data_IF_856427129323
#
_entry.id   IF_856427129323
#
_cell.length_a   1.000
_cell.length_b   1.000
_cell.length_c   1.000
_cell.angle_alpha   90.00
_cell.angle_beta   90.00
_cell.angle_gamma   90.00
#
_symmetry.space_group_name_H-M   'P 1'
#
loop_
_entity.id
_entity.type
_entity.pdbx_description
1 polymer ?
#
# COMPACT_ATOMS: atom_id res chain seq x y z
N UNK A 1 -4.15 -16.75 3.93
CA UNK A 1 -4.52 -18.14 3.65
C UNK A 1 -3.55 -19.35 3.45
N UNK A 2 -3.09 -20.31 3.73
CA UNK A 2 -2.55 -21.58 3.71
C UNK A 2 -2.98 -22.32 3.50
N UNK A 3 -3.17 -23.63 2.69
CA UNK A 3 -4.21 -24.74 3.25
C UNK A 3 -2.54 -25.59 3.16
N UNK A 4 -3.01 -26.43 4.52
CA UNK A 4 -1.60 -27.76 4.49
C UNK A 4 -1.98 -28.67 4.79
N UNK A 5 -3.45 -29.04 4.67
CA UNK A 5 -4.31 -30.45 4.50
C UNK A 5 -5.48 -30.22 3.41
N UNK A 6 -6.32 -31.00 3.23
CA UNK A 6 -7.44 -30.91 2.59
C UNK A 6 -8.66 -30.32 3.33
N UNK A 7 -8.61 -30.53 4.58
CA UNK A 7 -9.33 -29.33 5.46
C UNK A 7 -8.57 -28.61 6.99
N UNK A 8 -7.32 -27.92 7.03
CA UNK A 8 -6.64 -27.43 7.86
C UNK A 8 -6.06 -26.17 7.00
N UNK A 9 -6.99 -25.16 6.69
CA UNK A 9 -7.23 -23.86 6.18
C UNK A 9 -6.71 -22.82 7.41
N UNK A 10 -5.24 -22.51 7.44
CA UNK A 10 -4.98 -21.11 8.20
C UNK A 10 -5.12 -20.00 7.79
N UNK A 11 -5.56 -18.98 8.15
CA UNK A 11 -5.41 -17.47 8.05
C UNK A 11 -3.37 -17.54 9.00
N UNK A 12 -2.45 -17.43 7.89
CA UNK A 12 -1.07 -16.97 9.22
C UNK A 12 -1.10 -15.51 9.14
N UNK A 13 -0.73 -14.74 10.04
CA UNK A 13 -0.24 -13.54 9.46
C UNK A 13 0.33 -12.90 8.66
N UNK A 14 0.43 -11.86 7.94
CA UNK A 14 1.18 -11.31 6.72
C UNK A 14 2.77 -11.01 7.46
N UNK A 15 3.68 -11.91 6.72
CA UNK A 15 5.19 -11.71 7.50
C UNK A 15 5.68 -10.76 6.34
N UNK A 16 6.59 -10.22 6.98
CA UNK A 16 7.55 -9.18 5.98
C UNK A 16 8.85 -9.87 6.06
N UNK A 17 9.77 -9.60 5.25
CA UNK A 17 10.91 -9.79 4.65
C UNK A 17 11.64 -9.38 6.07
N UNK A 18 12.69 -9.83 6.79
CA UNK A 18 13.23 -9.29 7.75
C UNK A 18 15.01 -9.37 7.06
N UNK A 19 15.90 -7.79 7.72
CA UNK A 19 17.31 -7.55 7.34
C UNK A 19 17.94 -7.11 8.40
N UNK A 20 18.71 -7.47 8.60
CA UNK A 20 19.47 -7.48 9.88
C UNK A 20 18.79 -7.13 11.50
N UNK A 21 17.96 -8.20 11.34
CA UNK A 21 16.49 -7.54 12.80
C UNK A 21 15.40 -6.98 12.20
N UNK A 22 15.54 -5.87 11.57
CA UNK A 22 14.33 -5.12 10.84
C UNK A 22 13.42 -5.35 9.91
N UNK A 23 12.42 -4.51 10.23
CA UNK A 23 11.07 -5.25 9.05
C UNK A 23 11.60 -4.91 7.74
N UNK A 24 11.48 -5.37 7.20
CA UNK A 24 11.46 -4.80 5.51
C UNK A 24 10.27 -4.11 5.12
N UNK A 25 9.10 -4.60 5.87
CA UNK A 25 7.76 -3.63 5.71
C UNK A 25 7.73 -2.13 5.38
N UNK A 26 6.34 -1.97 4.50
CA UNK A 26 6.80 -0.48 4.21
C UNK A 26 6.53 0.48 5.75
N UNK A 27 7.15 1.74 5.72
CA UNK A 27 6.76 3.03 6.35
C UNK A 27 6.44 4.27 5.77
N UNK A 28 5.67 4.97 6.96
CA UNK A 28 5.13 5.66 6.72
C UNK A 28 5.21 7.07 7.93
N UNK A 29 4.76 8.33 7.59
CA UNK A 29 5.17 9.21 8.26
C UNK A 29 4.01 10.34 8.93
N UNK A 30 2.96 9.98 9.72
CA UNK A 30 1.90 10.17 9.95
C UNK A 30 1.17 11.62 10.91
N UNK A 31 2.25 11.21 11.85
CA UNK A 31 2.49 12.87 12.56
C UNK A 31 3.36 13.62 11.95
N UNK A 32 2.62 15.18 12.13
CA UNK A 32 2.94 16.32 11.65
C UNK A 32 4.74 16.34 11.26
N UNK A 33 5.32 17.04 10.38
CA UNK A 33 6.48 16.88 9.99
C UNK A 33 7.71 17.64 11.21
N UNK A 34 6.98 18.22 12.08
CA UNK A 34 7.70 19.20 12.94
C UNK A 34 7.67 17.96 14.60
N UNK A 35 6.72 17.13 14.42
CA UNK A 35 7.22 16.53 15.58
C UNK A 35 8.20 15.24 15.76
N UNK A 36 8.90 15.55 16.99
CA UNK A 36 10.14 14.70 17.16
C UNK A 36 9.87 13.41 17.81
N UNK A 37 10.77 12.72 17.78
CA UNK A 37 11.24 11.48 19.17
C UNK A 37 12.19 12.21 19.31
N UNK A 38 12.67 11.62 20.85
CA UNK A 38 13.72 11.31 21.48
C UNK A 38 13.61 10.12 21.90
N UNK A 39 14.96 9.50 22.55
CA UNK A 39 14.95 8.15 22.98
C UNK A 39 16.01 8.45 24.31
N UNK A 40 15.53 7.75 25.45
CA UNK A 40 15.92 7.82 26.81
C UNK A 40 18.06 7.35 26.99
N UNK A 41 17.92 6.40 26.13
CA UNK A 41 19.36 5.78 25.40
C UNK A 41 19.42 5.16 23.97
N UNK A 42 20.67 4.81 23.37
CA UNK A 42 20.87 4.43 22.21
C UNK A 42 20.76 2.97 21.97
N UNK A 43 20.68 2.19 23.01
CA UNK A 43 20.15 0.38 22.43
C UNK A 43 19.62 0.44 23.68
N UNK A 44 19.15 -1.21 23.56
CA UNK A 44 18.45 -1.76 24.79
C UNK A 44 16.65 -0.89 24.91
N UNK A 45 16.32 -1.57 26.26
CA UNK A 45 15.11 -1.17 26.21
C UNK A 45 15.23 0.79 26.53
N UNK A 46 14.29 1.29 26.08
CA UNK A 46 14.55 3.24 26.05
C UNK A 46 12.66 2.96 26.57
N UNK A 47 12.68 4.73 27.04
CA UNK A 47 11.83 5.37 27.12
C UNK A 47 11.67 6.15 25.68
N UNK A 48 10.68 6.33 25.05
CA UNK A 48 10.88 6.94 23.60
C UNK A 48 9.36 8.41 23.90
N UNK A 49 10.01 9.37 23.96
CA UNK A 49 9.38 11.07 24.12
C UNK A 49 9.25 11.78 23.31
N UNK A 50 8.26 11.57 22.58
CA UNK A 50 7.37 12.68 21.16
C UNK A 50 7.46 13.91 21.85
N UNK A 51 7.59 15.06 20.34
CA UNK A 51 7.19 16.07 21.36
C UNK A 51 5.22 16.76 21.15
N UNK A 52 4.57 15.63 20.58
CA UNK A 52 3.26 15.93 20.47
C UNK A 52 2.63 14.27 20.58
N UNK A 53 1.15 14.42 20.66
CA UNK A 53 0.78 13.09 21.05
C UNK A 53 0.58 12.07 19.61
N UNK A 54 1.58 11.40 19.54
CA UNK A 54 1.38 10.21 18.77
C UNK A 54 0.76 8.81 18.48
N UNK A 55 1.55 8.61 20.20
CA UNK A 55 1.16 7.12 20.68
C UNK A 55 -0.30 6.69 20.93
N UNK A 56 -0.53 5.44 20.89
CA UNK A 56 -1.42 4.68 20.74
C UNK A 56 -1.44 3.16 21.35
N UNK A 57 -2.59 2.93 22.20
CA UNK A 57 -2.55 1.84 22.77
C UNK A 57 -2.02 0.85 21.96
N UNK A 58 -2.57 0.79 20.71
CA UNK A 58 -2.59 0.06 18.95
C UNK A 58 -1.02 0.11 18.88
N UNK A 59 -0.17 0.17 19.05
CA UNK A 59 1.05 1.07 18.25
C UNK A 59 1.99 -0.49 19.28
N UNK A 60 1.70 -1.01 20.26
CA UNK A 60 1.97 -1.87 20.96
C UNK A 60 2.28 -3.16 20.56
N UNK A 61 4.03 -3.41 20.26
CA UNK A 61 4.39 -4.78 19.34
C UNK A 61 5.04 -4.06 17.77
N UNK A 62 4.51 -2.84 17.83
CA UNK A 62 4.52 -2.19 16.25
C UNK A 62 6.83 -1.72 16.38
N UNK A 63 7.12 -2.01 15.15
CA UNK A 63 8.28 -1.16 14.79
C UNK A 63 8.00 -0.16 14.37
N UNK A 64 8.72 0.54 14.93
CA UNK A 64 9.08 2.36 14.21
C UNK A 64 10.45 2.12 13.79
N UNK A 65 10.68 2.99 12.85
CA UNK A 65 11.82 3.02 12.20
C UNK A 65 12.51 4.59 13.02
N UNK A 66 13.32 5.05 13.74
CA UNK A 66 14.15 6.48 13.89
C UNK A 66 14.99 6.38 12.77
N UNK A 67 15.33 7.33 12.08
CA UNK A 67 16.38 7.34 10.87
C UNK A 67 16.72 5.65 9.95
N UNK A 68 17.43 5.22 10.24
CA UNK A 68 17.71 3.85 9.21
C UNK A 68 17.85 2.99 10.59
N UNK A 69 17.06 3.22 11.55
CA UNK A 69 17.11 1.86 13.10
C UNK A 69 15.88 1.89 13.14
N UNK A 70 16.08 0.76 13.84
CA UNK A 70 14.13 0.04 14.19
C UNK A 70 13.99 0.13 15.39
N UNK A 71 12.70 0.47 16.44
CA UNK A 71 13.09 0.45 18.04
C UNK A 71 11.52 -0.23 17.42
N UNK A 72 10.96 -1.32 18.58
CA UNK A 72 10.01 -2.09 18.77
C UNK A 72 9.47 -1.58 19.96
N UNK A 73 7.99 -1.18 19.81
CA UNK A 73 7.18 -0.46 20.90
C UNK A 73 6.87 -1.63 21.92
N UNK A 74 7.22 -1.57 22.84
CA UNK A 74 6.89 -2.61 24.38
C UNK A 74 5.69 -2.35 24.32
N UNK A 75 5.14 -1.15 25.17
CA UNK A 75 3.77 -0.43 25.77
C UNK A 75 3.66 0.86 25.38
N UNK A 76 2.50 1.37 25.41
CA UNK A 76 2.19 3.06 25.25
C UNK A 76 2.42 3.18 26.79
N UNK A 77 2.85 4.03 27.51
CA UNK A 77 2.33 5.01 28.86
C UNK A 77 1.80 6.10 28.38
N UNK A 78 1.80 6.75 27.74
CA UNK A 78 1.10 8.28 27.43
C UNK A 78 0.59 8.44 26.06
N UNK A 79 -0.02 9.23 25.48
CA UNK A 79 0.42 9.80 24.03
C UNK A 79 1.29 10.24 23.80
N UNK A 80 2.33 11.14 24.84
CA UNK A 80 3.80 11.10 24.56
C UNK A 80 5.13 10.51 24.94
N UNK A 81 4.48 9.19 25.40
CA UNK A 81 5.53 8.33 26.10
C UNK A 81 5.57 6.91 25.72
N UNK A 82 6.35 6.11 25.21
CA UNK A 82 6.15 4.87 25.24
C UNK A 82 7.71 4.50 25.44
N UNK A 83 7.52 3.20 25.91
CA UNK A 83 8.57 1.89 26.20
C UNK A 83 8.93 1.37 24.46
N UNK A 84 10.31 1.06 24.19
CA UNK A 84 10.53 0.57 23.19
C UNK A 84 11.86 -0.15 23.50
N UNK A 85 12.11 -1.23 22.91
CA UNK A 85 13.38 -2.28 22.85
C UNK A 85 13.66 -1.97 21.27
N UNK A 86 15.20 -1.11 21.33
CA UNK A 86 16.02 -0.80 19.82
C UNK A 86 16.80 -2.10 19.58
N UNK A 87 16.51 -1.79 18.54
CA UNK A 87 17.18 -3.14 17.42
C UNK A 87 18.48 -2.67 16.95
N UNK A 88 19.96 -3.53 17.40
CA UNK A 88 20.58 -3.04 18.09
C UNK A 88 21.10 -1.58 18.46
N UNK A 89 21.48 -0.84 17.77
CA UNK A 89 21.74 0.55 18.10
C UNK A 89 21.36 1.78 17.75
N UNK A 90 20.79 3.56 17.91
CA UNK A 90 20.19 3.85 17.15
C UNK A 90 22.20 4.96 16.89
N UNK A 91 21.89 4.98 15.51
CA UNK A 91 22.88 5.89 14.76
C UNK A 91 22.52 7.69 15.33
N UNK A 92 21.39 8.58 15.18
CA UNK A 92 21.19 9.62 15.61
C UNK A 92 21.62 9.20 17.29
N UNK A 93 21.67 8.67 18.25
CA UNK A 93 21.57 8.38 19.53
C UNK A 93 20.86 8.62 20.09
N UNK A 94 20.57 9.71 21.22
CA UNK A 94 19.33 9.94 21.88
C UNK A 94 18.59 11.14 21.68
N UNK A 95 19.39 11.82 20.77
CA UNK A 95 18.75 12.94 20.52
C UNK A 95 17.19 12.97 19.69
N UNK A 96 16.29 14.34 19.75
CA UNK A 96 15.16 14.50 19.60
C UNK A 96 15.55 14.61 17.85
N UNK A 97 14.20 13.99 17.42
CA UNK A 97 14.84 13.59 15.83
C UNK A 97 13.42 13.62 14.99
N UNK A 98 13.43 14.40 14.27
CA UNK A 98 11.94 14.04 13.01
C UNK A 98 12.09 12.90 12.22
N UNK A 99 12.93 12.68 12.20
CA UNK A 99 13.03 11.36 10.88
C UNK A 99 13.00 10.22 11.74
N UNK A 100 11.54 10.41 11.89
CA UNK A 100 10.77 8.75 11.98
C UNK A 100 9.70 8.58 11.32
N UNK A 101 9.07 7.18 11.37
CA UNK A 101 8.25 6.69 10.80
C UNK A 101 7.55 5.30 11.34
N UNK A 102 6.05 4.90 11.12
CA UNK A 102 5.74 4.22 11.66
C UNK A 102 5.15 3.18 10.41
N UNK A 103 4.80 1.73 10.86
CA UNK A 103 4.06 1.20 9.93
C UNK A 103 3.04 1.34 8.78
N UNK A 104 3.10 1.67 7.48
CA UNK A 104 2.00 1.78 6.79
C UNK A 104 1.22 0.95 6.81
N UNK A 105 0.97 -0.53 7.72
CA UNK A 105 0.20 -1.10 7.75
C UNK A 105 0.24 -1.69 9.43
N UNK A 106 -1.06 -1.62 9.93
CA UNK A 106 -1.25 -2.14 11.34
C UNK A 106 -2.62 -2.13 11.61
N UNK A 107 -3.31 -2.46 12.83
CA UNK A 107 -4.39 -2.40 13.05
C UNK A 107 -4.73 -0.92 13.59
N UNK A 108 -4.11 -0.28 13.52
CA UNK A 108 -4.62 1.25 13.50
C UNK A 108 -4.69 2.31 11.91
N UNK A 109 -3.63 1.51 11.55
CA UNK A 109 -3.52 1.86 10.04
C UNK A 109 -4.43 1.33 8.86
N UNK A 110 -4.74 0.21 9.03
CA UNK A 110 -5.23 -0.59 8.14
C UNK A 110 -4.36 -1.40 7.48
N UNK A 111 -4.98 -2.52 6.64
CA UNK A 111 -3.88 -3.33 5.70
C UNK A 111 -4.53 -3.32 4.14
N UNK A 112 -3.31 -3.34 3.57
CA UNK A 112 -3.85 -3.85 2.20
C UNK A 112 -5.29 -3.69 1.48
N UNK A 113 -5.54 -3.17 0.30
CA UNK A 113 -6.87 -3.26 -0.48
C UNK A 113 -6.78 -4.36 -1.38
N UNK A 114 -5.66 -4.24 -1.96
CA UNK A 114 -5.71 -5.41 -2.86
C UNK A 114 -3.89 -5.84 -2.92
N UNK A 115 -4.09 -6.53 -3.76
CA UNK A 115 -2.33 -7.19 -3.91
C UNK A 115 -2.21 -7.98 -5.13
N UNK A 116 -1.40 -7.65 -6.00
CA UNK A 116 -1.18 -8.53 -7.39
C UNK A 116 0.45 -9.33 -7.57
N UNK A 117 0.59 -10.03 -8.77
CA UNK A 117 1.91 -10.00 -8.75
C UNK A 117 2.27 -9.31 -10.06
N UNK A 118 3.47 -8.76 -10.20
CA UNK A 118 3.53 -7.61 -11.63
C UNK A 118 5.24 -7.46 -12.06
N UNK A 119 5.79 -8.05 -13.18
CA UNK A 119 7.09 -8.21 -13.36
C UNK A 119 8.35 -8.55 -12.44
N UNK A 120 7.58 -9.36 -12.01
CA UNK A 120 8.74 -10.19 -10.60
C UNK A 120 8.78 -8.98 -9.37
N UNK A 121 7.95 -8.53 -8.99
CA UNK A 121 7.03 -7.27 -7.85
C UNK A 121 6.00 -8.01 -7.38
N UNK A 122 5.89 -7.80 -5.95
CA UNK A 122 4.57 -8.07 -5.28
C UNK A 122 4.36 -6.05 -5.52
N UNK A 123 2.75 -6.01 -5.85
CA UNK A 123 2.12 -4.65 -5.73
C UNK A 123 1.16 -4.55 -4.91
N UNK A 124 1.28 -4.08 -3.63
CA UNK A 124 0.01 -3.77 -3.08
C UNK A 124 -0.54 -2.33 -3.29
N UNK A 125 -2.00 -2.09 -3.05
CA UNK A 125 -2.87 -0.89 -3.76
C UNK A 125 -3.51 -0.77 -2.49
N UNK A 126 -3.11 0.59 -1.31
CA UNK A 126 -3.83 1.29 -0.73
C UNK A 126 -3.99 0.52 0.57
N UNK A 127 -4.36 1.95 1.60
CA UNK A 127 -4.60 1.03 2.71
C UNK A 127 -5.94 2.12 3.57
N UNK A 128 -6.46 1.67 4.74
CA UNK A 128 -7.43 2.57 5.27
C UNK A 128 -6.89 3.74 5.67
N UNK A 129 -5.58 4.45 6.30
CA UNK A 129 -4.72 5.52 6.35
C UNK A 129 -4.30 5.84 5.23
N UNK A 130 -3.56 5.27 3.92
CA UNK A 130 -3.36 5.86 2.76
C UNK A 130 -3.68 5.31 1.64
N UNK A 131 -4.92 5.97 1.59
CA UNK A 131 -6.00 5.13 0.48
C UNK A 131 -5.36 5.47 -0.94
N UNK A 132 -4.66 6.11 -1.05
CA UNK A 132 -3.76 7.23 -2.59
C UNK A 132 -2.68 6.07 -2.94
N UNK A 133 -2.08 5.19 -2.12
CA UNK A 133 -0.63 5.00 -2.09
C UNK A 133 -0.70 3.45 -2.55
N UNK A 134 0.24 3.29 -3.63
CA UNK A 134 0.81 1.84 -4.51
C UNK A 134 2.11 1.73 -3.95
N UNK A 135 2.80 0.65 -3.66
CA UNK A 135 3.74 -0.15 -3.54
C UNK A 135 3.96 -1.16 -4.18
N UNK A 136 5.17 -1.38 -4.80
CA UNK A 136 5.83 -2.74 -5.51
C UNK A 136 7.02 -2.97 -4.66
N UNK A 137 7.39 -4.56 -4.46
CA UNK A 137 8.34 -4.71 -3.29
C UNK A 137 9.74 -4.53 -4.13
N UNK A 138 10.46 -5.20 -3.74
CA UNK A 138 11.86 -5.21 -4.40
C UNK A 138 11.72 -6.07 -5.50
N UNK A 139 12.65 -6.41 -6.45
CA UNK A 139 12.05 -7.70 -7.29
C UNK A 139 12.74 -8.36 -6.90
N UNK A 140 12.15 -9.88 -7.28
CA UNK A 140 12.40 -11.03 -6.67
C UNK A 140 12.13 -11.37 -4.88
N UNK A 141 11.78 -10.24 -4.44
CA UNK A 141 12.32 -10.08 -2.77
C UNK A 141 9.87 -9.78 -2.77
N UNK A 142 9.16 -10.75 -2.52
CA UNK A 142 8.06 -9.83 -2.78
C UNK A 142 7.54 -9.56 -1.56
N UNK A 143 8.39 -10.05 -0.55
CA UNK A 143 8.01 -8.98 0.92
C UNK A 143 8.85 -8.06 1.56
N UNK A 144 9.83 -7.49 0.26
CA UNK A 144 10.68 -6.61 0.81
C UNK A 144 10.50 -5.24 0.35
N UNK A 145 10.18 -4.41 1.51
CA UNK A 145 9.49 -3.01 0.78
C UNK A 145 10.01 -1.88 1.20
N UNK A 146 11.18 -1.98 1.33
CA UNK A 146 12.25 -0.89 1.98
C UNK A 146 12.87 -0.34 0.49
N UNK A 147 12.63 1.12 0.41
CA UNK A 147 12.88 1.39 -0.86
C UNK A 147 14.81 1.70 -0.95
N UNK A 148 15.20 1.85 0.10
CA UNK A 148 16.32 1.70 0.41
C UNK A 148 17.04 2.89 -0.05
N UNK A 149 18.06 3.08 -1.24
CA UNK A 149 18.59 4.25 -1.71
C UNK A 149 18.21 4.45 -3.09
N UNK A 150 17.01 3.50 -3.52
CA UNK A 150 16.68 3.86 -4.78
C UNK A 150 16.47 3.48 -6.15
N UNK A 151 18.00 2.25 -5.90
CA UNK A 151 18.42 0.97 -6.87
C UNK A 151 17.49 0.33 -7.90
N UNK A 152 18.12 0.13 -8.74
CA UNK A 152 17.25 -0.68 -9.94
C UNK A 152 15.99 -1.47 -9.34
N UNK A 153 16.76 -2.48 -8.54
CA UNK A 153 15.79 -3.61 -8.03
C UNK A 153 14.97 -3.45 -6.88
N UNK A 154 15.56 -1.79 -6.14
CA UNK A 154 14.57 -1.59 -4.77
C UNK A 154 13.49 -1.30 -4.73
N UNK A 155 12.48 -1.50 -3.61
CA UNK A 155 10.74 -1.71 -3.65
C UNK A 155 10.68 0.19 -3.82
N UNK A 156 9.54 0.42 -4.78
CA UNK A 156 8.98 1.32 -4.88
C UNK A 156 7.28 2.23 -4.62
N UNK A 157 7.22 3.16 -3.88
CA UNK A 157 6.26 3.44 -2.88
C UNK A 157 5.73 5.10 -3.70
N UNK A 158 4.75 5.77 -3.86
CA UNK A 158 4.33 6.62 -4.79
C UNK A 158 3.32 6.87 -4.40
N UNK A 159 2.90 8.11 -4.32
CA UNK A 159 1.24 8.97 -4.09
C UNK A 159 0.63 8.74 -5.43
N UNK A 160 -0.90 8.37 -5.45
CA UNK A 160 -0.84 8.96 -6.80
C UNK A 160 -1.81 10.43 -6.74
N UNK A 161 -1.32 10.95 -7.01
CA UNK A 161 -0.95 12.82 -7.31
C UNK A 161 -2.78 12.77 -7.87
N UNK A 162 -3.17 13.70 -7.67
CA UNK A 162 -4.71 13.68 -8.25
C UNK A 162 -5.44 15.15 -7.35
N UNK A 163 -5.84 15.53 -7.78
CA UNK A 163 -7.05 16.88 -7.74
C UNK A 163 -7.99 16.58 -6.65
N UNK A 164 -8.27 15.24 -6.69
CA UNK A 164 -9.52 15.08 -5.86
C UNK A 164 -8.74 13.36 -4.98
N UNK A 165 -9.57 12.84 -3.65
CA UNK A 165 -9.00 12.39 -3.13
C UNK A 165 -8.91 10.67 -3.87
N UNK A 166 -8.72 9.93 -4.24
CA UNK A 166 -8.52 9.16 -5.48
C UNK A 166 -8.41 7.51 -4.94
N UNK A 167 -9.54 7.01 -3.78
CA UNK A 167 -8.67 6.00 -2.81
C UNK A 167 -8.42 4.41 -3.67
N UNK A 168 -7.85 3.69 -3.88
CA UNK A 168 -7.07 2.33 -4.71
C UNK A 168 -7.91 1.64 -4.25
N UNK A 169 -9.11 1.10 -4.92
CA UNK A 169 -9.82 0.26 -4.94
C UNK A 169 -9.57 -1.20 -5.29
N UNK A 170 -8.01 -1.60 -6.25
CA UNK A 170 -7.84 -3.07 -7.17
C UNK A 170 -6.55 -1.95 -7.56
N UNK A 171 -5.82 -3.23 -7.44
CA UNK A 171 -4.54 -3.04 -8.33
C UNK A 171 -4.70 -4.55 -9.44
N UNK A 172 -4.62 -4.64 -10.43
CA UNK A 172 -4.50 -5.48 -11.38
C UNK A 172 -3.22 -5.68 -12.33
N UNK A 173 -2.59 -6.92 -12.48
CA UNK A 173 -1.34 -6.85 -13.61
C UNK A 173 -2.26 -7.63 -15.03
N UNK A 174 -1.65 -6.81 -15.81
CA UNK A 174 -1.75 -7.10 -17.47
C UNK A 174 -0.33 -6.22 -17.91
N UNK A 175 -0.94 -6.01 -19.26
CA UNK A 175 0.38 -5.30 -20.27
C UNK A 175 0.97 -4.19 -19.35
N UNK A 176 0.90 -3.33 -18.45
CA UNK A 176 1.03 -2.41 -17.58
C UNK A 176 0.49 -2.79 -16.27
N UNK A 177 0.93 -2.65 -15.17
CA UNK A 177 0.30 -2.87 -13.84
C UNK A 177 -1.16 -1.36 -13.52
N UNK A 178 -2.22 -1.96 -13.46
CA UNK A 178 -3.44 -1.07 -13.39
C UNK A 178 -3.87 -0.89 -12.22
N UNK A 179 -4.30 0.55 -11.95
CA UNK A 179 -4.64 0.85 -10.36
C UNK A 179 -6.42 1.64 -10.69
N UNK A 180 -7.05 1.00 -10.09
CA UNK A 180 -8.49 1.18 -10.36
C UNK A 180 -8.83 2.10 -8.93
N UNK A 181 -9.04 3.37 -8.99
CA UNK A 181 -9.33 4.16 -7.44
C UNK A 181 -11.05 4.93 -7.25
N UNK A 182 -11.12 5.29 -6.90
CA UNK A 182 -12.57 5.92 -6.47
C UNK A 182 -13.00 6.82 -7.59
N UNK A 183 -12.02 7.22 -8.09
CA UNK A 183 -12.14 8.63 -9.32
C UNK A 183 -11.33 8.92 -10.91
N UNK A 184 -10.62 7.46 -11.13
CA UNK A 184 -9.80 6.98 -12.12
C UNK A 184 -9.20 6.03 -11.94
N UNK A 185 -8.72 5.09 -13.03
CA UNK A 185 -7.94 4.19 -13.51
C UNK A 185 -6.52 5.07 -14.15
N UNK A 186 -5.87 4.31 -12.98
CA UNK A 186 -4.24 4.81 -13.77
C UNK A 186 -3.59 2.80 -14.58
N UNK A 187 -2.51 3.83 -15.14
CA UNK A 187 -1.52 2.67 -15.17
C UNK A 187 -0.27 3.53 -14.74
N UNK A 188 0.64 1.90 -14.28
CA UNK A 188 2.04 2.02 -14.12
C UNK A 188 2.88 1.06 -14.99
N UNK A 189 4.38 1.95 -15.45
CA UNK A 189 4.58 1.37 -16.16
C UNK A 189 6.09 1.41 -16.09
N UNK A 190 7.20 0.81 -16.94
CA UNK A 190 8.47 1.09 -16.82
C UNK A 190 9.25 0.48 -17.75
N UNK A 191 10.20 0.61 -18.52
CA UNK A 191 11.02 -0.68 -19.20
C UNK A 191 12.51 -0.41 -19.16
N UNK A 192 13.08 -1.23 -18.32
CA UNK A 192 12.50 -2.04 -16.89
C UNK A 192 11.75 -1.21 -15.96
N UNK A 193 10.63 -1.76 -15.27
CA UNK A 193 9.94 -0.98 -14.30
C UNK A 193 11.05 -0.86 -12.98
N UNK A 194 11.48 0.32 -12.30
CA UNK A 194 12.17 0.24 -11.15
C UNK A 194 12.16 2.03 -10.76
N UNK A 195 12.45 2.02 -9.55
CA UNK A 195 12.19 3.68 -8.56
C UNK A 195 12.51 4.51 -10.01
N UNK A 196 13.88 4.86 -10.80
CA UNK A 196 14.11 5.86 -11.20
C UNK A 196 13.16 6.06 -12.72
N UNK A 197 12.75 4.58 -13.44
CA UNK A 197 12.06 4.42 -14.74
C UNK A 197 10.54 4.84 -14.83
N UNK A 198 10.00 4.27 -13.27
CA UNK A 198 8.38 4.20 -13.41
C UNK A 198 7.66 5.77 -13.78
N UNK A 199 6.63 5.62 -14.67
CA UNK A 199 6.15 6.08 -15.11
C UNK A 199 4.35 5.86 -14.77
N UNK A 200 3.66 6.75 -14.29
CA UNK A 200 1.99 6.91 -13.85
C UNK A 200 1.93 7.43 -14.81
N UNK A 201 0.36 7.23 -15.50
CA UNK A 201 -0.50 7.67 -16.43
C UNK A 201 -1.90 7.53 -16.53
N UNK A 202 -2.94 8.75 -15.80
CA UNK A 202 -4.35 8.38 -15.95
C UNK A 202 -4.68 7.91 -17.22
N UNK A 203 -5.43 7.13 -17.07
CA UNK A 203 -6.31 6.62 -18.37
C UNK A 203 -7.12 7.11 -18.49
N UNK A 204 -8.52 7.23 -17.28
CA UNK A 204 -9.81 7.32 -17.89
C UNK A 204 -10.29 7.95 -16.07
N UNK A 205 -11.49 8.30 -15.90
CA UNK A 205 -11.51 9.49 -14.46
C UNK A 205 -12.86 8.68 -14.48
N UNK A 206 -13.13 7.52 -14.78
CA UNK A 206 -14.59 6.99 -14.44
C UNK A 206 -14.27 6.89 -12.45
N UNK A 207 -13.69 5.77 -12.39
CA UNK A 207 -13.68 5.29 -11.16
C UNK A 207 -14.57 4.27 -10.52
N UNK A 208 -13.80 3.57 -9.20
CA UNK A 208 -14.72 2.39 -9.15
C UNK A 208 -15.58 2.83 -7.65
N UNK A 209 -16.90 2.32 -7.29
CA UNK A 209 -17.47 2.79 -6.69
C UNK A 209 -16.69 2.55 -4.81
N UNK A 210 -17.06 3.84 -4.18
CA UNK A 210 -16.30 4.29 -3.13
C UNK A 210 -17.02 3.71 -2.01
N UNK A 211 -18.04 3.02 -1.85
CA UNK A 211 -18.53 2.90 -0.43
C UNK A 211 -18.04 1.12 -0.15
N UNK A 212 -18.29 0.45 -1.20
CA UNK A 212 -17.31 -0.99 -1.48
C UNK A 212 -16.78 -1.39 -1.94
N UNK A 213 -15.57 -2.62 -2.04
CA UNK A 213 -15.25 -3.02 -3.14
C UNK A 213 -16.24 -4.36 -4.15
N UNK A 214 -15.39 -3.76 -5.28
CA UNK A 214 -16.10 -4.81 -6.46
C UNK A 214 -14.92 -5.27 -7.04
N UNK A 215 -14.47 -6.56 -7.40
CA UNK A 215 -12.86 -6.56 -7.79
C UNK A 215 -13.47 -6.85 -9.40
N UNK A 216 -12.55 -6.19 -9.83
CA UNK A 216 -12.45 -5.87 -11.60
C UNK A 216 -12.06 -7.09 -12.13
N UNK A 217 -12.50 -7.49 -12.99
CA UNK A 217 -12.02 -9.12 -13.49
C UNK A 217 -11.35 -9.08 -15.02
N UNK A 218 -10.50 -10.04 -15.33
CA UNK A 218 -9.96 -9.90 -16.58
C UNK A 218 -10.87 -10.89 -17.33
N UNK A 219 -10.69 -10.36 -18.52
CA UNK A 219 -12.16 -11.13 -19.63
C UNK A 219 -11.22 -10.77 -20.85
N UNK A 220 -10.17 -12.17 -21.27
CA UNK A 220 -10.08 -12.20 -22.56
C UNK A 220 -8.80 -11.17 -23.24
N UNK A 221 -7.98 -10.33 -22.36
CA UNK A 221 -7.00 -9.89 -22.47
C UNK A 221 -7.72 -8.29 -22.22
N UNK A 222 -9.16 -7.49 -21.51
CA UNK A 222 -9.67 -6.04 -20.88
C UNK A 222 -10.22 -6.83 -19.56
N UNK A 223 -9.78 -5.31 -18.74
CA UNK A 223 -10.39 -5.78 -17.61
C UNK A 223 -11.76 -4.97 -17.36
N UNK A 224 -12.71 -5.67 -17.32
CA UNK A 224 -14.15 -5.47 -16.79
C UNK A 224 -14.37 -4.50 -15.30
N UNK A 225 -14.83 -4.03 -14.98
CA UNK A 225 -14.57 -3.14 -13.66
C UNK A 225 -16.01 -2.04 -13.34
N UNK A 226 -17.04 -2.25 -12.70
CA UNK A 226 -17.94 -1.44 -12.14
C UNK A 226 -17.69 -0.01 -11.91
N UNK A 227 -18.17 1.45 -12.75
CA UNK A 227 -18.17 2.25 -12.75
C UNK A 227 -18.38 2.84 -11.01
N UNK A 228 -17.86 4.14 -10.87
CA UNK A 228 -18.47 4.86 -9.69
C UNK A 228 -19.41 4.83 -8.98
N UNK A 229 -20.58 5.15 -10.52
CA UNK A 229 -21.93 4.94 -10.57
C UNK A 229 -22.73 4.43 -9.98
N UNK A 230 -21.95 2.65 -10.09
CA UNK A 230 -22.89 1.51 -9.75
C UNK A 230 -23.26 0.88 -10.77
N UNK A 231 -23.51 1.62 -12.05
CA UNK A 231 -24.78 1.35 -12.68
C UNK A 231 -23.97 1.23 -14.31
N UNK A 232 -22.72 1.08 -14.88
CA UNK A 232 -21.81 0.92 -15.95
C UNK A 232 -20.94 -0.22 -15.83
N UNK A 233 -21.40 -0.97 -16.94
CA UNK A 233 -19.78 -2.13 -16.68
C UNK A 233 -19.33 -1.56 -17.33
N UNK A 234 -17.85 -1.25 -17.14
CA UNK A 234 -16.66 -0.67 -17.84
C UNK A 234 -15.56 -2.28 -18.66
N UNK A 235 -15.66 -1.55 -19.83
CA UNK A 235 -14.51 -2.79 -20.75
C UNK A 235 -13.03 -1.51 -20.63
N UNK A 236 -12.16 -2.40 -19.66
CA UNK A 236 -10.65 -1.18 -19.49
C UNK A 236 -9.89 -2.05 -20.93
N UNK A 237 -10.01 -1.08 -21.81
CA UNK A 237 -8.64 -2.18 -23.21
C UNK A 237 -7.70 -1.23 -23.86
N UNK A 238 -6.70 -2.06 -23.92
CA UNK A 238 -5.62 -0.79 -24.40
C UNK A 238 -6.11 -0.77 -25.65
N UNK A 239 -5.89 0.41 -26.49
CA UNK A 239 -5.98 0.82 -28.05
C UNK A 239 -4.91 0.85 -28.53
N UNK A 240 -4.50 0.40 -29.40
CA UNK A 240 -2.86 0.23 -29.97
C UNK A 240 -3.05 2.23 -31.04
N UNK A 241 -3.93 2.28 -31.83
CA UNK A 241 -3.86 3.91 -32.36
C UNK A 241 -4.01 5.07 -31.37
N UNK A 242 -3.78 4.68 -30.17
CA UNK A 242 -4.22 6.11 -29.26
C UNK A 242 -2.96 5.99 -28.59
N UNK A 243 -2.24 4.31 -28.41
CA UNK A 243 -1.36 4.27 -27.26
C UNK A 243 -1.83 4.63 -26.13
N UNK A 244 -3.52 4.26 -25.66
CA UNK A 244 -4.05 4.02 -23.96
C UNK A 244 -5.38 3.63 -23.90
N UNK A 245 -5.44 3.43 -22.42
CA UNK A 245 -6.72 2.43 -22.61
C UNK A 245 -7.76 3.14 -22.12
N UNK A 246 -8.88 2.84 -23.40
CA UNK A 246 -10.02 3.11 -22.88
C UNK A 246 -11.03 2.25 -21.96
N UNK A 247 -12.31 3.02 -21.94
CA UNK A 247 -13.00 2.37 -20.99
C UNK A 247 -14.30 2.47 -21.34
N UNK A 248 -14.81 1.42 -22.11
CA UNK A 248 -16.02 1.22 -23.43
C UNK A 248 -17.44 1.19 -21.98
N UNK A 249 -18.32 1.58 -22.26
CA UNK A 249 -19.57 0.99 -20.91
C UNK A 249 -20.71 -0.14 -22.09
N UNK A 250 -20.70 -1.30 -21.53
CA UNK A 250 -21.33 -2.96 -21.94
C UNK A 250 -22.41 -2.59 -21.33
N UNK A 251 -22.97 -2.04 -20.67
CA UNK A 251 -24.06 -1.82 -19.87
C UNK A 251 -25.12 -0.77 -20.13
N UNK A 252 -24.64 -0.20 -21.22
CA UNK A 252 -25.46 1.27 -22.08
C UNK A 252 -26.69 1.38 -22.12
N UNK A 253 -27.13 0.15 -22.82
CA UNK A 253 -28.47 -0.27 -22.78
C UNK A 253 -29.66 -0.98 -21.49
N UNK A 254 -28.94 -1.38 -20.73
CA UNK A 254 -29.10 -2.38 -19.45
C UNK A 254 -28.96 -2.02 -18.44
N UNK A 255 -28.68 -0.24 -18.36
CA UNK A 255 -28.01 0.41 -16.74
C UNK A 255 -29.25 0.03 -15.85
N UNK A 256 -30.51 -0.42 -16.17
CA UNK A 256 -31.53 -0.52 -15.53
C UNK A 256 -31.41 -1.67 -14.37
N UNK A 257 -30.58 -2.92 -15.42
CA UNK A 257 -30.53 -3.81 -14.44
C UNK A 257 -29.56 -3.63 -13.54
N UNK A 258 -28.43 -2.76 -12.93
CA UNK A 258 -27.32 -2.63 -12.51
C UNK A 258 -28.00 -1.64 -11.49
N UNK A 259 -28.73 -2.42 -10.31
CA UNK A 259 -29.34 -1.85 -8.80
C UNK A 259 -28.33 -1.69 -7.65
N UNK A 260 -27.20 -2.56 -7.14
CA UNK A 260 -26.23 -2.60 -6.12
C UNK A 260 -25.72 -3.98 -6.55
N UNK A 261 -24.76 -4.10 -7.30
CA UNK A 261 -23.53 -4.91 -7.62
C UNK A 261 -22.80 -5.02 -6.69
N UNK A 262 -22.40 -6.29 -5.70
CA UNK A 262 -21.18 -6.61 -4.88
C UNK A 262 -20.17 -7.28 -5.53
N UNK A 263 -20.04 -7.85 -6.47
CA UNK A 263 -18.98 -8.99 -7.06
C UNK A 263 -18.94 -9.29 -8.46
N UNK A 264 -17.93 -9.22 -9.02
CA UNK A 264 -17.59 -9.81 -10.59
C UNK A 264 -17.37 -11.11 -10.34
N UNK A 265 -17.65 -11.62 -11.70
CA UNK A 265 -17.01 -12.72 -11.46
C UNK A 265 -16.92 -13.83 -13.09
N UNK A 266 -15.93 -14.22 -13.47
CA UNK A 266 -15.41 -14.36 -14.59
C UNK A 266 -15.29 -15.83 -14.70
N UNK A 267 -15.27 -16.84 -15.21
CA UNK A 267 -14.81 -18.50 -14.93
C UNK A 267 -14.39 -19.01 -16.35
#
# INVERSE_FOLDING_TARGET
MTRRAEDDWRIAPWEWAERAGRSMQPYHRYAAPSVTLAASAASGRVRLTASAGVFVSEDAGQPFRIGRDEVRIVRVVSATEAEADVTGALAGGKAATADWREPAFSARRGWPVSVVFHQDRLAIGGSRSLPDRPWLSRSGAFFDFDPGEGLDDEAIAFPLLADQANAVRAVMSGRQLQVFTSGAEWTVSGDPLTPASIQLRRQTRIGSPADRAVRPVDVEGAVMFLARNGRELREFLFADAELAYRAQDLALLASHLFAAPVETVWD
#
